data_IF_192039510697
#
_entry.id   IF_192039510697
#
_cell.length_a   1.000
_cell.length_b   1.000
_cell.length_c   1.000
_cell.angle_alpha   90.00
_cell.angle_beta   90.00
_cell.angle_gamma   90.00
#
_symmetry.space_group_name_H-M   'P 1'
#
loop_
_entity.id
_entity.type
_entity.pdbx_description
1 polymer ?
#
# COMPACT_ATOMS: atom_id res chain seq x y z
N UNK A 1 60.64 10.66 -1.16
CA UNK A 1 60.52 9.44 -1.53
C UNK A 1 59.16 8.59 -0.35
N UNK A 2 58.60 8.38 -1.51
CA UNK A 2 57.77 7.73 -2.11
C UNK A 2 57.60 6.36 -1.81
N UNK A 3 56.33 5.60 -1.73
CA UNK A 3 55.44 5.31 -2.55
C UNK A 3 54.26 5.12 -2.04
N UNK A 4 53.47 5.19 -3.12
CA UNK A 4 51.92 4.99 -3.25
C UNK A 4 51.33 3.74 -2.82
N UNK A 5 50.17 3.99 -2.44
CA UNK A 5 48.97 3.02 -2.39
C UNK A 5 47.68 3.58 -2.60
N UNK A 6 47.40 3.34 -3.69
CA UNK A 6 46.18 3.66 -4.70
C UNK A 6 45.07 3.53 -4.24
N UNK A 7 43.55 3.84 -3.38
CA UNK A 7 42.50 3.01 -3.18
C UNK A 7 41.53 3.19 -4.36
N UNK A 8 41.75 2.20 -5.30
CA UNK A 8 40.75 1.97 -6.28
C UNK A 8 39.15 2.36 -5.67
N UNK A 9 38.68 3.57 -6.38
CA UNK A 9 36.97 3.08 -6.33
C UNK A 9 36.53 2.11 -7.15
N UNK A 10 35.94 1.17 -6.18
CA UNK A 10 34.79 0.63 -7.20
C UNK A 10 33.38 1.19 -7.52
N UNK A 11 33.62 2.02 -8.19
CA UNK A 11 31.41 2.35 -8.86
C UNK A 11 30.97 0.40 -9.02
N UNK A 12 30.41 0.50 -7.89
CA UNK A 12 29.12 -0.80 -8.33
C UNK A 12 28.08 -0.23 -9.27
N UNK A 13 28.73 -0.21 -10.89
CA UNK A 13 27.46 -0.11 -12.12
C UNK A 13 26.21 -0.71 -11.33
N UNK A 14 25.31 -0.06 -10.99
CA UNK A 14 24.16 -1.18 -10.63
C UNK A 14 23.30 -1.12 -12.46
N UNK A 15 23.97 -2.28 -13.04
CA UNK A 15 23.54 -3.16 -14.40
C UNK A 15 21.84 -2.43 -13.94
N UNK A 16 21.06 -1.24 -15.20
CA UNK A 16 19.92 -1.41 -15.40
C UNK A 16 19.26 -2.51 -15.64
N UNK A 17 19.01 -3.88 -15.21
CA UNK A 17 18.28 -4.73 -15.60
C UNK A 17 17.19 -4.18 -17.29
N UNK A 18 17.20 -4.91 -18.08
CA UNK A 18 15.94 -3.99 -19.27
C UNK A 18 14.82 -4.55 -18.73
N UNK A 19 13.65 -3.72 -19.06
CA UNK A 19 12.10 -4.15 -18.69
C UNK A 19 12.04 -5.29 -19.33
N UNK A 20 10.78 -5.98 -18.62
CA UNK A 20 10.19 -7.22 -19.60
C UNK A 20 9.72 -7.28 -20.79
N UNK A 21 10.19 -7.21 -21.62
CA UNK A 21 9.51 -7.60 -23.20
C UNK A 21 8.01 -8.11 -23.26
N UNK A 22 7.14 -7.06 -23.62
CA UNK A 22 5.77 -7.30 -23.85
C UNK A 22 5.39 -8.18 -24.73
N UNK A 23 5.31 -9.78 -24.75
CA UNK A 23 5.68 -10.48 -25.87
C UNK A 23 4.41 -10.58 -26.88
N UNK A 24 3.80 -9.64 -27.78
CA UNK A 24 3.34 -9.44 -28.77
C UNK A 24 2.63 -11.04 -28.97
N UNK A 25 1.45 -11.31 -29.22
CA UNK A 25 1.13 -12.44 -29.90
C UNK A 25 0.79 -12.81 -31.57
N UNK A 26 1.26 -13.99 -31.50
CA UNK A 26 1.94 -14.54 -32.77
C UNK A 26 0.97 -14.04 -34.17
N UNK A 27 1.63 -13.34 -35.06
CA UNK A 27 0.98 -13.40 -36.83
C UNK A 27 0.31 -14.98 -37.05
N UNK A 28 -1.07 -14.63 -36.97
CA UNK A 28 -1.46 -15.94 -38.13
C UNK A 28 -1.79 -15.63 -39.53
N UNK A 29 -0.52 -17.26 -39.94
CA UNK A 29 -0.08 -17.15 -41.35
C UNK A 29 -1.79 -17.10 -42.84
N UNK A 30 -1.13 -16.41 -43.57
CA UNK A 30 -1.67 -16.26 -44.84
C UNK A 30 -2.50 -17.39 -45.72
N UNK A 31 -3.75 -17.16 -46.39
CA UNK A 31 -4.03 -17.49 -47.40
C UNK A 31 -4.37 -16.55 -48.26
N UNK A 32 -4.32 -16.25 -49.42
CA UNK A 32 -4.14 -15.08 -50.68
C UNK A 32 -5.33 -15.23 -51.51
N UNK A 33 -5.68 -13.72 -51.71
CA UNK A 33 -5.84 -13.44 -53.10
C UNK A 33 -7.22 -13.70 -53.72
N UNK A 34 -8.50 -12.52 -53.39
CA UNK A 34 -8.64 -12.18 -54.97
C UNK A 34 -9.36 -10.75 -55.06
N UNK A 35 -8.07 -9.98 -56.10
CA UNK A 35 -8.61 -8.55 -57.01
C UNK A 35 -9.13 -9.45 -57.92
N UNK A 36 -10.42 -8.79 -58.09
CA UNK A 36 -11.25 -8.70 -59.94
C UNK A 36 -11.34 -7.16 -60.16
N UNK A 37 -10.84 -7.11 -61.19
CA UNK A 37 -11.00 -5.80 -61.94
C UNK A 37 -12.36 -6.20 -62.59
N UNK A 38 -13.48 -5.61 -63.17
CA UNK A 38 -14.27 -6.35 -64.22
C UNK A 38 -14.04 -4.71 -65.20
N UNK A 39 -13.33 -4.55 -66.49
CA UNK A 39 -14.08 -3.69 -67.56
C UNK A 39 -14.95 -4.00 -67.59
N UNK A 40 -15.60 -2.90 -68.51
CA UNK A 40 -17.02 -3.13 -69.50
C UNK A 40 -16.33 -3.38 -70.60
N UNK A 41 -16.68 -4.16 -71.19
CA UNK A 41 -16.96 -4.49 -72.57
C UNK A 41 -18.74 -4.79 -72.82
N UNK A 42 -18.84 -4.35 -74.31
CA UNK A 42 -20.31 -4.36 -75.00
C UNK A 42 -20.64 -5.55 -75.71
N UNK A 43 -21.54 -5.56 -75.33
CA UNK A 43 -22.79 -6.32 -76.60
C UNK A 43 -24.17 -6.86 -76.42
N UNK A 44 -25.59 -6.26 -77.12
CA UNK A 44 -26.31 -6.53 -77.33
C UNK A 44 -27.31 -7.19 -77.00
N UNK A 45 -28.84 -5.89 -76.72
CA UNK A 45 -30.20 -6.77 -77.60
C UNK A 45 -31.23 -6.57 -76.35
N UNK A 46 -32.32 -6.60 -76.39
CA UNK A 46 -32.84 -5.44 -77.26
C UNK A 46 -33.83 -4.47 -76.87
N UNK A 47 -34.11 -3.20 -77.31
CA UNK A 47 -35.37 -1.99 -76.91
C UNK A 47 -36.57 -2.57 -77.25
N UNK A 48 -37.38 -1.70 -75.28
CA UNK A 48 -38.23 -1.70 -75.71
C UNK A 48 -39.06 -0.16 -76.51
N UNK A 49 -39.75 -0.59 -77.30
CA UNK A 49 -40.08 1.19 -77.80
C UNK A 49 -40.78 1.90 -76.88
N UNK A 50 -40.95 2.61 -76.10
CA UNK A 50 -41.52 3.95 -75.19
C UNK A 50 -41.72 4.46 -76.25
N UNK A 51 -43.26 5.04 -76.42
CA UNK A 51 -43.67 6.56 -77.56
C UNK A 51 -43.56 7.81 -76.57
N UNK A 52 -42.40 8.26 -76.99
CA UNK A 52 -42.31 9.71 -76.62
C UNK A 52 -43.14 10.60 -76.85
N UNK A 53 -44.19 11.82 -76.77
CA UNK A 53 -45.21 12.64 -77.25
C UNK A 53 -43.98 13.55 -77.71
N UNK A 54 -44.51 14.24 -78.90
CA UNK A 54 -43.37 15.33 -79.72
C UNK A 54 -43.58 16.48 -79.09
N UNK A 55 -42.89 16.78 -77.63
CA UNK A 55 -42.67 17.83 -77.12
C UNK A 55 -41.67 18.90 -77.92
N UNK A 56 -42.65 19.94 -78.42
CA UNK A 56 -41.88 21.03 -79.25
C UNK A 56 -41.17 21.76 -78.14
N UNK A 57 -39.98 22.53 -78.37
CA UNK A 57 -39.06 23.15 -78.28
C UNK A 57 -40.01 24.42 -77.56
N UNK A 58 -39.32 23.59 -75.85
CA UNK A 58 -39.77 25.49 -75.15
C UNK A 58 -39.59 26.77 -75.87
N UNK A 59 -40.85 27.25 -75.95
CA UNK A 59 -40.45 28.95 -76.50
C UNK A 59 -40.29 29.42 -75.84
N UNK A 60 -39.00 30.11 -75.62
CA UNK A 60 -37.77 31.33 -75.12
C UNK A 60 -39.41 32.38 -74.67
N UNK A 61 -39.52 32.51 -73.57
CA UNK A 61 -40.05 34.48 -72.71
C UNK A 61 -39.50 34.98 -73.75
N UNK A 62 -40.08 35.71 -74.62
CA UNK A 62 -39.86 36.82 -75.20
C UNK A 62 -40.44 37.96 -74.25
N UNK A 63 -40.13 38.59 -73.28
CA UNK A 63 -40.69 39.64 -72.48
C UNK A 63 -39.85 40.39 -71.59
N UNK A 64 -38.96 41.39 -71.35
CA UNK A 64 -38.12 42.18 -71.08
C UNK A 64 -38.60 41.89 -69.94
N UNK A 65 -38.27 41.17 -68.61
CA UNK A 65 -38.09 41.56 -67.49
C UNK A 65 -36.61 41.38 -67.28
N UNK A 66 -35.74 42.52 -66.84
CA UNK A 66 -34.37 43.03 -66.86
C UNK A 66 -34.26 41.58 -65.72
N UNK A 67 -33.54 40.68 -65.72
CA UNK A 67 -32.86 39.86 -64.97
C UNK A 67 -31.99 40.75 -63.66
N UNK A 68 -32.16 41.00 -63.07
CA UNK A 68 -31.99 41.76 -61.71
C UNK A 68 -30.50 41.14 -61.07
N UNK A 69 -29.52 41.29 -61.81
CA UNK A 69 -28.70 40.90 -61.20
C UNK A 69 -28.01 40.83 -59.98
N UNK A 70 -28.14 42.05 -59.36
CA UNK A 70 -28.62 42.02 -57.36
C UNK A 70 -29.52 41.21 -57.41
N UNK A 71 -30.42 41.13 -57.51
CA UNK A 71 -31.83 39.72 -56.90
C UNK A 71 -30.66 38.48 -56.95
N UNK A 72 -29.83 37.81 -58.19
CA UNK A 72 -29.27 36.77 -58.56
C UNK A 72 -28.02 36.81 -57.52
N UNK A 73 -27.42 37.89 -57.43
CA UNK A 73 -26.31 37.80 -56.54
C UNK A 73 -27.15 37.80 -54.80
N UNK A 74 -28.31 38.41 -54.55
CA UNK A 74 -28.23 38.18 -52.67
C UNK A 74 -28.79 36.83 -53.17
N UNK A 75 -29.81 36.15 -53.93
CA UNK A 75 -30.40 34.65 -53.47
C UNK A 75 -29.46 33.57 -53.95
N UNK A 76 -27.95 34.04 -54.29
CA UNK A 76 -26.72 33.36 -54.14
C UNK A 76 -26.04 33.57 -52.85
N UNK A 77 -26.04 34.65 -52.55
CA UNK A 77 -25.73 34.79 -50.94
C UNK A 77 -26.82 34.18 -49.84
N UNK A 78 -27.72 34.55 -50.21
CA UNK A 78 -28.70 33.74 -49.05
C UNK A 78 -29.11 32.48 -49.18
N UNK A 79 -28.54 31.56 -50.39
CA UNK A 79 -28.51 30.48 -50.52
C UNK A 79 -27.23 29.63 -49.75
N UNK A 80 -26.06 30.28 -50.14
CA UNK A 80 -24.53 30.24 -49.93
C UNK A 80 -24.67 30.35 -47.91
N UNK A 81 -25.80 30.90 -47.59
CA UNK A 81 -25.25 31.34 -46.07
C UNK A 81 -26.50 30.00 -45.55
N UNK A 82 -27.46 29.54 -45.72
CA UNK A 82 -28.26 28.80 -45.68
C UNK A 82 -27.65 27.32 -45.66
N UNK A 83 -26.72 27.03 -46.64
CA UNK A 83 -25.98 25.88 -46.83
C UNK A 83 -25.07 25.97 -46.19
N UNK A 84 -24.37 27.04 -45.70
CA UNK A 84 -23.54 27.07 -44.39
C UNK A 84 -23.95 27.19 -43.21
N UNK A 85 -25.47 27.24 -42.77
CA UNK A 85 -25.28 27.17 -41.77
C UNK A 85 -26.04 25.51 -41.24
N UNK A 86 -26.50 25.16 -42.62
CA UNK A 86 -27.01 23.92 -42.25
C UNK A 86 -25.51 22.73 -42.10
N UNK A 87 -24.57 23.02 -43.34
CA UNK A 87 -23.53 22.20 -42.90
C UNK A 87 -23.04 22.67 -41.33
N UNK A 88 -22.81 23.67 -40.98
CA UNK A 88 -22.15 24.49 -39.70
C UNK A 88 -23.10 23.27 -38.68
N UNK A 89 -24.78 22.81 -38.45
CA UNK A 89 -25.73 22.29 -37.95
C UNK A 89 -25.12 20.80 -37.63
N UNK A 90 -25.63 20.40 -39.15
CA UNK A 90 -25.13 19.24 -39.39
C UNK A 90 -23.70 18.09 -38.58
N UNK A 91 -22.56 19.66 -38.81
CA UNK A 91 -21.64 19.10 -38.36
C UNK A 91 -21.45 19.02 -36.72
N UNK A 92 -22.17 19.53 -36.37
CA UNK A 92 -22.39 19.80 -34.10
C UNK A 92 -23.39 18.88 -34.15
N UNK A 93 -24.44 18.31 -34.69
CA UNK A 93 -25.49 17.36 -34.65
C UNK A 93 -24.75 16.24 -35.01
N UNK A 94 -23.50 15.52 -36.00
CA UNK A 94 -22.58 14.45 -35.90
C UNK A 94 -22.10 14.64 -34.66
N UNK A 95 -21.11 14.81 -34.42
CA UNK A 95 -20.20 15.10 -33.46
C UNK A 95 -20.84 15.18 -32.28
N UNK A 96 -21.67 15.46 -31.50
CA UNK A 96 -22.80 15.35 -30.51
C UNK A 96 -23.39 14.02 -30.21
N UNK A 97 -23.56 13.16 -31.61
CA UNK A 97 -23.97 11.96 -31.79
C UNK A 97 -22.98 10.96 -31.56
N UNK A 98 -21.65 11.64 -32.32
CA UNK A 98 -20.30 10.88 -32.25
C UNK A 98 -19.97 10.72 -30.66
N UNK A 99 -20.18 11.91 -29.78
CA UNK A 99 -19.39 12.27 -28.44
C UNK A 99 -20.18 11.32 -27.51
N UNK A 100 -21.91 11.64 -28.09
CA UNK A 100 -22.72 10.57 -27.15
C UNK A 100 -22.65 8.96 -27.06
N UNK A 101 -22.53 8.49 -28.47
CA UNK A 101 -21.90 7.60 -28.20
C UNK A 101 -20.50 6.65 -27.57
N UNK A 102 -19.61 7.88 -28.47
CA UNK A 102 -18.45 7.45 -27.17
C UNK A 102 -18.37 7.54 -25.88
N UNK A 103 -19.29 8.17 -24.83
CA UNK A 103 -19.09 8.53 -23.87
C UNK A 103 -20.04 7.14 -23.66
N UNK A 104 -20.87 6.69 -23.88
CA UNK A 104 -21.91 5.32 -23.31
C UNK A 104 -20.90 4.21 -23.43
N UNK A 105 -20.36 4.37 -24.88
CA UNK A 105 -19.15 3.13 -24.71
C UNK A 105 -18.05 3.39 -23.33
N UNK A 106 -17.46 4.36 -23.74
CA UNK A 106 -16.30 4.16 -22.68
C UNK A 106 -16.97 3.92 -21.20
N UNK A 107 -17.95 4.62 -20.99
CA UNK A 107 -18.74 4.30 -19.37
C UNK A 107 -18.75 2.44 -19.15
N UNK A 108 -20.06 1.64 -20.88
CA UNK A 108 -19.41 0.55 -20.14
C UNK A 108 -18.11 -0.20 -20.21
N UNK A 109 -17.28 0.34 -20.96
CA UNK A 109 -15.70 -0.58 -21.14
C UNK A 109 -15.33 -0.16 -19.46
N UNK A 110 -15.40 1.01 -18.61
CA UNK A 110 -14.91 0.76 -17.66
C UNK A 110 -15.81 0.21 -16.65
N UNK A 111 -16.94 0.39 -16.91
CA UNK A 111 -18.01 -0.78 -15.62
C UNK A 111 -17.41 -2.19 -16.00
N UNK A 112 -17.22 -2.43 -16.86
CA UNK A 112 -16.75 -3.88 -17.14
C UNK A 112 -15.16 -4.03 -16.84
N UNK A 113 -14.47 -3.06 -16.57
CA UNK A 113 -13.23 -2.78 -16.00
C UNK A 113 -13.04 -2.62 -14.37
N UNK A 114 -14.35 -2.14 -13.78
CA UNK A 114 -14.68 -1.96 -11.95
C UNK A 114 -15.25 -3.53 -11.87
N UNK A 115 -15.96 -4.13 -12.74
CA UNK A 115 -16.23 -5.73 -12.24
C UNK A 115 -15.38 -6.33 -12.73
N UNK A 116 -14.26 -6.78 -12.88
CA UNK A 116 -13.33 -7.23 -13.65
C UNK A 116 -12.43 -7.39 -11.95
N UNK A 117 -11.88 -6.32 -11.57
CA UNK A 117 -11.14 -5.41 -10.55
C UNK A 117 -11.65 -6.16 -9.54
N UNK A 118 -13.46 -5.84 -9.45
CA UNK A 118 -13.86 -6.23 -8.33
C UNK A 118 -14.07 -7.99 -7.75
N UNK A 119 -13.96 -8.49 -9.04
CA UNK A 119 -14.27 -9.75 -8.86
C UNK A 119 -12.70 -10.42 -8.25
N UNK A 120 -11.62 -9.73 -8.81
CA UNK A 120 -10.49 -9.92 -8.75
C UNK A 120 -10.12 -9.58 -6.80
N UNK A 121 -10.36 -8.88 -6.87
CA UNK A 121 -10.74 -7.96 -4.69
C UNK A 121 -11.47 -9.42 -4.54
N UNK A 122 -12.64 -9.70 -4.71
CA UNK A 122 -13.09 -10.74 -3.72
C UNK A 122 -12.58 -12.10 -4.13
N UNK A 123 -11.82 -12.53 -5.03
CA UNK A 123 -11.26 -13.46 -5.12
C UNK A 123 -10.03 -13.47 -4.52
N UNK A 124 -9.40 -12.29 -4.25
CA UNK A 124 -8.05 -12.82 -3.48
C UNK A 124 -8.70 -11.83 -1.93
N UNK A 125 -9.77 -11.45 -1.89
CA UNK A 125 -10.15 -11.78 -0.41
C UNK A 125 -10.85 -12.84 0.26
N UNK A 126 -11.07 -13.86 -0.87
CA UNK A 126 -11.15 -15.15 -0.54
C UNK A 126 -10.65 -16.18 -0.27
N UNK A 127 -9.26 -16.25 -0.79
CA UNK A 127 -7.84 -16.52 -0.84
C UNK A 127 -7.64 -16.44 0.33
N UNK A 128 -7.51 -14.76 1.19
CA UNK A 128 -7.01 -14.40 2.18
C UNK A 128 -7.89 -14.91 3.44
N UNK A 129 -8.78 -14.94 3.19
CA UNK A 129 -10.05 -15.68 3.98
C UNK A 129 -9.55 -17.08 4.32
N UNK A 130 -9.23 -17.95 3.41
CA UNK A 130 -9.08 -19.23 2.86
C UNK A 130 -7.39 -19.38 4.29
N UNK A 131 -6.43 -19.00 3.72
CA UNK A 131 -5.02 -18.64 4.19
C UNK A 131 -5.12 -18.76 5.96
N UNK A 132 -5.97 -17.63 6.23
CA UNK A 132 -6.59 -17.00 7.68
C UNK A 132 -6.65 -18.12 8.49
N UNK A 133 -7.80 -18.38 7.74
CA UNK A 133 -8.36 -19.95 8.28
C UNK A 133 -7.68 -20.79 8.76
N UNK A 134 -7.03 -21.40 7.44
CA UNK A 134 -6.07 -22.55 7.89
C UNK A 134 -4.75 -22.30 8.83
N UNK A 135 -4.15 -20.87 9.12
CA UNK A 135 -3.25 -20.14 9.76
C UNK A 135 -4.00 -20.28 10.96
N UNK A 136 -5.30 -19.94 11.65
CA UNK A 136 -5.84 -19.96 12.66
C UNK A 136 -5.96 -21.38 13.39
N UNK A 137 -6.47 -22.03 12.41
CA UNK A 137 -6.57 -23.82 12.76
C UNK A 137 -4.95 -24.20 12.93
N UNK A 138 -4.14 -23.85 12.37
CA UNK A 138 -2.20 -24.49 13.07
C UNK A 138 -2.36 -23.32 13.57
N UNK A 139 -2.68 -22.49 14.34
CA UNK A 139 -2.33 -22.02 15.69
C UNK A 139 -2.72 -22.59 16.75
N UNK A 140 -4.37 -22.59 16.21
CA UNK A 140 -5.12 -23.39 17.16
C UNK A 140 -4.32 -24.75 17.97
N UNK A 141 -3.99 -25.37 16.79
CA UNK A 141 -3.17 -26.98 17.22
C UNK A 141 -1.91 -26.47 17.77
N UNK A 142 -1.03 -25.45 17.27
CA UNK A 142 -0.04 -25.70 17.93
C UNK A 142 0.10 -24.94 18.93
N UNK A 143 -1.68 -24.19 19.86
CA UNK A 143 -1.53 -23.80 21.42
C UNK A 143 -1.97 -25.02 21.71
N UNK A 144 -2.72 -26.06 21.14
CA UNK A 144 -2.94 -27.10 22.06
C UNK A 144 -1.52 -28.20 22.20
N UNK A 145 -1.03 -27.97 21.39
CA UNK A 145 0.02 -29.08 21.26
C UNK A 145 1.60 -28.62 21.91
N UNK A 146 1.77 -26.60 22.05
CA UNK A 146 2.12 -26.29 23.46
C UNK A 146 1.68 -26.92 24.86
N UNK A 147 0.17 -26.68 25.00
CA UNK A 147 -0.03 -26.89 26.45
C UNK A 147 -0.14 -28.44 26.85
N UNK A 148 -0.13 -29.33 25.90
CA UNK A 148 0.14 -30.52 26.27
C UNK A 148 1.81 -30.77 26.59
N UNK A 149 2.67 -30.20 25.38
CA UNK A 149 3.66 -30.53 25.91
C UNK A 149 4.19 -29.53 27.27
N UNK A 150 3.80 -28.56 28.02
CA UNK A 150 3.91 -27.67 29.01
C UNK A 150 3.30 -28.99 30.08
N UNK A 151 2.20 -29.43 29.70
CA UNK A 151 1.63 -30.41 30.77
C UNK A 151 2.65 -32.08 31.12
N UNK A 152 3.28 -32.27 30.00
CA UNK A 152 3.68 -33.49 30.19
C UNK A 152 5.21 -32.94 30.22
N UNK A 153 5.79 -32.52 29.98
CA UNK A 153 7.14 -31.51 30.41
C UNK A 153 6.92 -31.25 32.41
N UNK A 154 5.54 -30.95 32.81
CA UNK A 154 5.23 -30.77 34.31
C UNK A 154 5.30 -32.03 34.79
N UNK A 155 4.98 -32.90 34.15
CA UNK A 155 4.78 -34.32 34.51
C UNK A 155 6.24 -34.84 34.72
N UNK A 156 6.86 -34.39 33.52
CA UNK A 156 8.75 -34.90 33.23
C UNK A 156 9.57 -34.41 35.21
N UNK A 157 8.53 -33.24 34.87
CA UNK A 157 9.79 -32.57 35.89
C UNK A 157 8.99 -32.98 37.81
N UNK A 158 7.75 -33.27 37.73
CA UNK A 158 7.07 -33.64 38.80
C UNK A 158 7.57 -35.16 39.28
N UNK A 159 8.09 -35.77 38.40
CA UNK A 159 8.12 -37.07 38.43
C UNK A 159 10.25 -37.00 38.42
N UNK A 160 10.42 -36.40 38.08
CA UNK A 160 12.10 -36.12 38.40
C UNK A 160 12.19 -35.36 39.43
N UNK A 161 11.59 -34.54 40.04
CA UNK A 161 11.53 -33.46 41.38
C UNK A 161 11.21 -34.93 42.36
N UNK A 162 10.35 -35.68 42.53
CA UNK A 162 10.36 -36.57 42.88
C UNK A 162 11.64 -37.17 43.90
N UNK A 163 11.72 -37.90 42.43
CA UNK A 163 13.22 -38.51 42.66
C UNK A 163 14.76 -37.68 43.33
N UNK A 164 14.64 -35.91 42.74
CA UNK A 164 15.50 -34.95 42.97
C UNK A 164 15.37 -34.63 44.73
N UNK A 165 14.27 -34.58 45.09
CA UNK A 165 13.99 -33.79 46.66
C UNK A 165 14.74 -34.69 47.93
N UNK A 166 15.69 -35.61 47.52
CA UNK A 166 16.45 -35.74 48.53
C UNK A 166 17.85 -34.99 48.71
N UNK A 167 17.88 -34.74 47.23
CA UNK A 167 18.70 -33.53 46.64
C UNK A 167 19.44 -32.55 45.67
N UNK A 168 18.61 -31.12 46.14
CA UNK A 168 19.34 -30.11 45.55
C UNK A 168 18.66 -29.01 45.01
N UNK A 169 18.38 -28.05 45.99
CA UNK A 169 17.29 -26.80 46.13
C UNK A 169 18.05 -25.97 45.08
N UNK A 170 18.96 -26.59 44.04
CA UNK A 170 19.55 -25.67 43.07
C UNK A 170 18.79 -25.26 42.26
N UNK A 171 17.88 -26.03 41.16
CA UNK A 171 17.31 -26.53 40.07
C UNK A 171 16.04 -25.33 39.81
N UNK A 172 15.20 -24.76 40.87
CA UNK A 172 14.18 -24.24 41.48
C UNK A 172 14.22 -22.77 40.73
N UNK A 173 15.47 -22.10 40.30
CA UNK A 173 15.71 -20.80 40.02
C UNK A 173 15.74 -20.90 38.49
N UNK A 174 15.87 -21.85 38.08
CA UNK A 174 16.37 -22.22 36.37
C UNK A 174 14.78 -22.65 35.60
N UNK A 175 13.50 -22.92 36.62
CA UNK A 175 12.67 -23.26 35.63
C UNK A 175 10.79 -22.76 36.13
N UNK A 176 11.63 -21.64 36.73
CA UNK A 176 9.98 -20.57 36.53
C UNK A 176 10.69 -19.41 35.28
N UNK A 177 11.71 -19.36 34.73
CA UNK A 177 11.93 -18.62 33.91
C UNK A 177 11.34 -18.74 32.62
N UNK A 178 10.92 -20.47 32.21
CA UNK A 178 10.45 -20.87 30.50
C UNK A 178 8.95 -21.33 31.07
N UNK A 179 8.48 -20.94 31.04
CA UNK A 179 7.04 -21.54 31.31
C UNK A 179 5.87 -20.04 31.79
N UNK A 180 5.03 -20.03 30.55
CA UNK A 180 4.34 -18.41 30.61
C UNK A 180 4.18 -17.65 29.46
N UNK A 181 3.50 -17.85 28.46
CA UNK A 181 3.07 -17.07 27.29
C UNK A 181 3.84 -15.81 27.23
N UNK A 182 4.84 -15.91 26.38
CA UNK A 182 6.15 -14.87 25.56
C UNK A 182 5.43 -13.46 26.01
N UNK A 183 5.87 -13.46 27.91
CA UNK A 183 5.85 -12.54 27.96
C UNK A 183 6.98 -11.48 27.96
N UNK A 184 6.42 -10.31 26.57
CA UNK A 184 7.39 -9.48 26.03
C UNK A 184 8.32 -9.28 27.03
N UNK A 185 10.19 -9.21 26.50
CA UNK A 185 10.69 -9.08 27.60
C UNK A 185 11.11 -8.19 27.70
N UNK A 186 11.49 -7.74 28.85
CA UNK A 186 12.23 -6.29 29.57
C UNK A 186 12.74 -5.52 28.50
N UNK A 187 13.70 -6.14 27.57
CA UNK A 187 14.80 -5.79 26.19
C UNK A 187 13.48 -5.50 24.96
N UNK A 188 12.18 -6.16 25.19
CA UNK A 188 11.61 -6.35 24.00
C UNK A 188 10.37 -4.98 24.18
N UNK A 189 10.06 -4.95 25.25
CA UNK A 189 9.13 -3.61 25.92
C UNK A 189 10.09 -2.16 25.45
N UNK A 190 11.43 -2.31 26.12
CA UNK A 190 11.76 -1.20 26.03
C UNK A 190 12.24 -0.70 24.61
N UNK A 191 12.76 -2.08 23.81
CA UNK A 191 12.35 -1.64 22.00
C UNK A 191 11.08 -1.11 22.14
N UNK A 192 10.49 -1.64 22.08
CA UNK A 192 8.99 -1.12 21.70
C UNK A 192 8.44 0.27 22.36
N UNK A 193 8.79 1.03 23.46
CA UNK A 193 8.35 2.15 24.03
C UNK A 193 9.17 3.26 23.20
N UNK A 194 10.34 2.40 23.30
CA UNK A 194 11.90 3.30 22.32
C UNK A 194 11.31 3.59 20.83
N UNK A 195 10.56 2.88 20.13
CA UNK A 195 10.42 3.08 19.00
C UNK A 195 8.73 3.58 18.55
N UNK A 196 7.86 3.66 19.40
CA UNK A 196 7.23 4.31 19.84
C UNK A 196 7.07 5.71 20.04
N UNK A 197 8.16 6.33 20.91
CA UNK A 197 8.75 7.92 21.30
C UNK A 197 9.44 8.16 20.07
N UNK A 198 9.96 7.62 19.17
CA UNK A 198 10.82 7.80 17.96
C UNK A 198 9.62 7.96 17.16
N UNK A 199 9.57 9.50 16.80
CA UNK A 199 9.34 9.75 15.85
C UNK A 199 9.94 10.29 14.25
N UNK A 200 9.41 9.45 13.21
CA UNK A 200 10.03 9.59 11.79
C UNK A 200 10.18 10.86 11.91
N UNK A 201 11.18 11.01 11.17
CA UNK A 201 11.72 12.31 10.80
C UNK A 201 11.83 12.73 9.09
N UNK A 202 10.92 13.27 8.72
CA UNK A 202 10.24 13.57 6.61
C UNK A 202 11.02 15.13 7.08
N UNK A 203 12.15 15.24 6.08
CA UNK A 203 12.89 16.60 5.80
C UNK A 203 13.43 16.53 4.61
N UNK A 204 13.24 15.63 4.18
CA UNK A 204 13.82 16.10 2.26
C UNK A 204 13.06 16.89 1.60
N UNK A 205 11.87 16.83 2.18
CA UNK A 205 11.46 18.25 0.83
C UNK A 205 10.80 19.12 1.63
N UNK A 206 11.78 19.89 2.64
CA UNK A 206 11.63 21.06 3.45
C UNK A 206 12.19 22.03 3.18
N UNK A 207 12.02 23.34 3.27
CA UNK A 207 12.30 24.75 2.90
C UNK A 207 13.42 24.79 4.31
N UNK A 208 14.38 25.23 3.52
CA UNK A 208 15.54 26.01 4.35
C UNK A 208 15.30 26.88 5.83
N UNK A 209 14.05 27.80 5.90
CA UNK A 209 13.72 27.91 6.99
C UNK A 209 12.60 27.41 7.62
N UNK A 210 11.99 26.11 6.96
CA UNK A 210 11.56 25.15 8.16
C UNK A 210 12.57 24.19 8.95
N UNK A 211 13.98 23.82 8.24
CA UNK A 211 14.91 23.47 8.47
C UNK A 211 15.21 23.65 9.54
N UNK A 212 15.91 25.38 9.90
CA UNK A 212 16.03 25.58 10.73
C UNK A 212 14.94 25.57 12.04
N UNK A 213 13.95 26.06 11.97
CA UNK A 213 12.88 25.88 12.75
C UNK A 213 12.64 24.00 13.33
N UNK A 214 12.82 23.07 12.52
CA UNK A 214 12.81 21.70 13.18
C UNK A 214 13.75 21.37 13.87
N UNK A 215 15.25 22.28 13.29
CA UNK A 215 16.58 22.15 13.75
C UNK A 215 15.98 22.46 15.36
N UNK A 216 15.70 23.54 16.00
CA UNK A 216 15.50 24.43 17.00
C UNK A 216 14.38 23.53 17.71
N UNK A 217 12.97 22.71 17.04
CA UNK A 217 12.29 22.16 17.94
C UNK A 217 13.20 20.55 18.33
N UNK A 218 13.88 20.24 17.54
CA UNK A 218 14.70 18.87 18.13
C UNK A 218 15.41 19.23 18.71
N UNK A 219 16.07 20.27 18.63
CA UNK A 219 17.22 20.78 20.28
C UNK A 219 16.21 20.81 21.44
N UNK A 220 15.74 21.55 21.54
CA UNK A 220 14.39 21.66 22.25
C UNK A 220 14.08 20.50 23.16
N UNK A 221 13.87 19.42 22.27
CA UNK A 221 13.15 17.82 22.37
C UNK A 221 14.22 17.09 23.19
N UNK A 222 15.67 17.52 22.62
CA UNK A 222 17.08 16.96 23.33
C UNK A 222 17.44 17.27 25.14
N UNK A 223 17.15 18.82 24.82
CA UNK A 223 17.35 19.22 26.10
C UNK A 223 16.77 19.20 27.08
N UNK A 224 15.11 19.11 26.87
CA UNK A 224 14.07 17.90 27.63
C UNK A 224 14.25 16.84 28.34
N UNK A 225 14.69 16.24 27.10
CA UNK A 225 15.16 14.21 27.45
C UNK A 225 16.25 14.71 28.11
N UNK A 226 17.79 15.60 28.07
CA UNK A 226 18.71 15.54 29.17
C UNK A 226 18.30 15.91 30.45
N UNK A 227 17.74 16.67 30.53
CA UNK A 227 17.26 17.49 31.91
C UNK A 227 16.11 16.31 33.00
N UNK A 228 15.08 15.64 31.98
CA UNK A 228 14.69 14.71 32.83
C UNK A 228 15.43 13.95 33.19
N UNK A 229 16.96 13.21 32.40
CA UNK A 229 17.61 11.90 32.67
C UNK A 229 19.08 12.78 33.72
N UNK A 230 19.11 13.88 33.94
CA UNK A 230 19.59 14.67 35.07
C UNK A 230 18.76 14.08 36.42
N UNK A 231 17.79 14.53 36.56
CA UNK A 231 16.53 14.68 37.81
C UNK A 231 16.09 12.69 37.54
N UNK A 232 16.27 11.79 36.95
CA UNK A 232 15.72 10.73 37.48
C UNK A 232 17.53 10.01 38.24
N UNK A 233 18.60 10.82 37.38
CA UNK A 233 20.14 9.95 38.06
C UNK A 233 19.95 11.15 39.00
N UNK A 234 19.47 12.12 39.82
CA UNK A 234 19.62 12.21 41.51
C UNK A 234 18.46 11.79 41.58
N UNK A 235 17.56 11.37 41.74
CA UNK A 235 16.30 10.89 41.99
C UNK A 235 17.16 9.57 42.89
N UNK A 236 17.79 8.67 41.49
CA UNK A 236 18.36 7.24 42.08
C UNK A 236 19.91 7.46 42.74
N UNK A 237 20.76 8.25 43.12
CA UNK A 237 21.49 8.72 43.65
C UNK A 237 20.96 8.60 45.30
N UNK A 238 19.74 9.60 45.11
CA UNK A 238 18.87 9.68 46.83
C UNK A 238 18.32 8.07 46.55
N UNK A 239 17.47 7.57 46.43
CA UNK A 239 17.17 6.17 46.28
C UNK A 239 17.83 5.06 46.84
N UNK A 240 19.64 4.70 45.99
CA UNK A 240 20.27 4.21 47.05
C UNK A 240 20.76 5.09 48.21
N UNK A 241 21.07 5.89 48.66
CA UNK A 241 21.62 6.67 49.88
C UNK A 241 20.01 5.69 50.82
N UNK A 242 18.95 6.50 50.87
CA UNK A 242 17.69 5.90 51.57
C UNK A 242 17.83 4.32 51.75
N UNK A 243 18.29 3.53 50.66
CA UNK A 243 18.32 2.45 50.87
C UNK A 243 19.37 1.70 51.88
N UNK A 244 20.45 2.39 51.52
CA UNK A 244 21.75 2.11 52.97
C UNK A 244 21.32 2.06 53.96
N UNK A 245 20.76 3.40 54.53
CA UNK A 245 20.38 3.61 56.29
C UNK A 245 19.58 2.63 56.01
N UNK A 246 17.91 2.33 55.54
CA UNK A 246 16.81 1.53 55.23
C UNK A 246 17.62 0.10 56.31
N UNK A 247 18.88 -0.37 54.91
CA UNK A 247 19.40 -1.60 55.41
C UNK A 247 19.97 -0.95 56.76
N UNK A 248 21.05 -0.04 56.79
CA UNK A 248 21.28 -0.11 58.65
C UNK A 248 20.48 -0.30 59.68
N UNK A 249 19.18 0.64 59.27
CA UNK A 249 18.27 0.96 60.63
C UNK A 249 17.70 -0.90 60.56
N UNK A 250 17.53 -1.65 59.41
CA UNK A 250 17.15 -3.06 59.97
C UNK A 250 18.12 -4.11 60.33
N UNK A 251 19.41 -3.50 60.24
CA UNK A 251 20.18 -4.65 60.75
C UNK A 251 20.13 -4.34 62.65
N UNK A 252 20.10 -3.12 62.59
CA UNK A 252 20.23 -2.43 64.14
C UNK A 252 19.00 -3.27 64.57
N UNK A 253 17.88 -2.96 64.15
CA UNK A 253 16.19 -3.73 64.85
C UNK A 253 16.56 -5.09 64.95
N UNK A 254 16.87 -6.20 64.22
CA UNK A 254 17.39 -7.34 64.06
C UNK A 254 18.20 -7.47 65.28
N UNK A 255 19.46 -6.88 65.68
CA UNK A 255 20.43 -7.12 66.34
C UNK A 255 19.88 -6.82 68.03
N UNK A 256 19.19 -5.47 67.81
CA UNK A 256 18.21 -5.79 69.61
C UNK A 256 17.09 -6.74 69.53
N UNK A 257 16.34 -7.22 68.95
CA UNK A 257 15.23 -8.07 68.87
C UNK A 257 16.03 -9.37 69.27
N UNK A 258 17.30 -10.17 68.88
CA UNK A 258 18.24 -11.12 68.85
C UNK A 258 18.39 -11.29 70.27
N UNK A 259 18.60 -9.76 70.95
CA UNK A 259 19.13 -9.99 72.13
C UNK A 259 18.41 -9.80 73.51
N UNK A 260 17.05 -9.47 73.12
CA UNK A 260 15.91 -9.11 74.09
C UNK A 260 15.12 -10.89 74.49
N UNK A 261 15.62 -11.64 73.60
CA UNK A 261 15.06 -13.27 74.28
C UNK A 261 15.96 -14.55 75.15
N UNK A 262 16.77 -13.65 75.55
CA UNK A 262 17.24 -14.78 76.14
C UNK A 262 18.53 -14.25 77.77
N UNK A 263 17.19 -13.61 78.56
CA UNK A 263 17.89 -12.98 79.53
C UNK A 263 16.49 -13.04 80.49
N UNK A 264 15.54 -14.04 80.83
CA UNK A 264 14.83 -14.03 82.04
C UNK A 264 14.35 -15.38 81.60
N UNK A 265 14.27 -15.93 83.22
CA UNK A 265 14.12 -17.79 83.79
C UNK A 265 15.01 -18.83 83.45
N UNK A 266 16.02 -18.01 84.23
CA UNK A 266 16.79 -19.56 84.95
C UNK A 266 17.06 -19.63 86.07
N UNK A 267 16.53 -18.55 87.36
CA UNK A 267 16.66 -18.32 88.86
C UNK A 267 16.66 -19.42 89.37
N UNK A 268 17.48 -20.16 89.81
CA UNK A 268 17.44 -21.31 91.31
C UNK A 268 16.87 -20.29 92.00
N UNK A 269 15.78 -21.78 92.37
CA UNK A 269 15.22 -21.99 93.96
C UNK A 269 15.63 -23.35 93.88
N UNK A 270 15.81 -23.36 95.31
CA UNK A 270 16.10 -24.65 96.16
C UNK A 270 15.14 -26.01 96.00
#
# INVERSE_FOLDING_TARGET
MSDTEEVVEEEVQEEEAPPPEVEAPPPAEEAPAEEEAEQAEDEAKPKPKMFVPNIAAPKLPEGGDKVDFDDIHRKRQEKDLTELQALIESHFEQRKKDEEELITLVSRIEKRRAERSEQQRVRAEKEKERQARLAEEKERREMDNQRKQLDDDAKKKKALTNLTSQHGGLQQKQTEGRKGAKKQTEREKKKKILADRRKALNIDHLSEDKLKEKATELWQWLMELEAEKFDLQEKLKRQKYDINVLQTRINEQQKTAKGRGKSKMGGRLR
#
